data_IF_831580463191
#
_entry.id   IF_831580463191
#
_cell.length_a   1.000
_cell.length_b   1.000
_cell.length_c   1.000
_cell.angle_alpha   90.00
_cell.angle_beta   90.00
_cell.angle_gamma   90.00
#
_symmetry.space_group_name_H-M   'P 1'
#
loop_
_entity.id
_entity.type
_entity.pdbx_description
1 polymer ?
#
# COMPACT_ATOMS: atom_id res chain seq x y z
N UNK A 1 11.77 -4.95 -5.68
CA UNK A 1 11.56 -4.83 -7.28
C UNK A 1 10.15 -4.12 -7.05
N UNK A 2 9.74 -3.80 -6.06
CA UNK A 2 8.34 -2.70 -6.05
C UNK A 2 8.71 -1.16 -6.81
N UNK A 3 9.90 -0.32 -6.45
CA UNK A 3 10.44 0.37 -6.07
C UNK A 3 9.93 1.14 -7.92
N UNK A 4 10.00 0.49 -8.58
CA UNK A 4 10.18 1.16 -10.19
C UNK A 4 8.69 1.05 -10.91
N UNK A 5 8.49 -0.20 -10.21
CA UNK A 5 6.42 -0.41 -10.57
C UNK A 5 5.67 0.83 -10.11
N UNK A 6 6.21 1.60 -9.48
CA UNK A 6 5.35 2.57 -8.55
C UNK A 6 5.52 3.29 -9.10
N UNK A 7 6.38 3.95 -9.45
CA UNK A 7 6.97 4.78 -10.60
C UNK A 7 6.51 4.94 -11.82
N UNK A 8 6.83 4.24 -12.66
CA UNK A 8 6.18 3.80 -14.17
C UNK A 8 4.55 3.60 -13.99
N UNK A 9 4.32 3.33 -13.29
CA UNK A 9 2.87 3.07 -13.47
C UNK A 9 1.92 4.74 -12.95
N UNK A 10 2.90 5.21 -12.16
CA UNK A 10 2.29 6.58 -11.58
C UNK A 10 2.34 7.80 -13.14
N UNK A 11 3.72 7.46 -13.61
CA UNK A 11 3.87 8.40 -14.95
C UNK A 11 3.47 7.80 -16.17
N UNK A 12 3.28 6.56 -16.93
CA UNK A 12 2.86 6.45 -17.66
C UNK A 12 1.09 5.95 -17.77
N UNK A 13 0.71 6.45 -18.66
CA UNK A 13 -0.96 6.60 -19.07
C UNK A 13 -1.24 4.66 -19.47
N UNK A 14 -2.47 4.83 -18.82
CA UNK A 14 -3.13 3.01 -19.36
C UNK A 14 -3.63 3.17 -19.85
N UNK A 15 -3.52 3.93 -21.16
CA UNK A 15 -4.15 4.57 -22.59
C UNK A 15 -3.69 4.03 -23.74
N UNK A 16 -2.24 4.27 -23.29
CA UNK A 16 -1.32 4.15 -24.51
C UNK A 16 -0.17 2.84 -24.22
N UNK A 17 -0.41 2.37 -23.14
CA UNK A 17 0.68 1.04 -22.71
C UNK A 17 -0.03 0.45 -21.64
N UNK A 18 0.21 -1.40 -22.05
CA UNK A 18 -0.26 -1.95 -21.06
C UNK A 18 1.13 -2.77 -20.12
N UNK A 19 0.36 -1.82 -18.48
CA UNK A 19 1.00 -1.67 -17.80
C UNK A 19 1.69 -3.22 -16.95
N UNK A 20 1.11 -3.94 -17.38
CA UNK A 20 1.22 -5.51 -16.83
C UNK A 20 2.06 -5.95 -17.55
N UNK A 21 2.24 -5.99 -18.68
CA UNK A 21 3.45 -6.61 -19.71
C UNK A 21 4.27 -5.60 -19.74
N UNK A 22 4.58 -4.44 -19.44
CA UNK A 22 5.87 -3.57 -19.94
C UNK A 22 6.72 -3.80 -18.21
N UNK A 23 5.90 -3.80 -17.50
CA UNK A 23 6.77 -4.24 -16.23
C UNK A 23 6.73 -5.59 -15.64
N UNK A 24 6.54 -6.29 -16.53
CA UNK A 24 6.19 -7.84 -16.25
C UNK A 24 5.25 -8.40 -14.87
N UNK A 25 4.44 -7.70 -14.92
CA UNK A 25 3.35 -8.07 -13.44
C UNK A 25 2.51 -8.95 -13.82
N UNK A 26 2.06 -9.17 -13.05
CA UNK A 26 1.49 -11.42 -13.14
C UNK A 26 -0.21 -10.61 -12.39
N UNK A 27 -1.03 -10.41 -13.35
CA UNK A 27 -2.67 -10.07 -13.17
C UNK A 27 -3.02 -11.24 -12.10
N UNK A 28 -3.11 -10.69 -10.82
CA UNK A 28 -4.54 -11.75 -9.63
C UNK A 28 -5.61 -11.65 -9.62
N UNK A 29 -6.09 -12.51 -9.96
CA UNK A 29 -8.04 -12.49 -9.86
C UNK A 29 -8.60 -11.66 -8.14
N UNK A 30 -9.32 -11.30 -8.44
CA UNK A 30 -9.64 -10.30 -7.05
C UNK A 30 -10.89 -11.30 -7.01
N UNK A 31 -11.25 -11.33 -5.63
CA UNK A 31 -12.44 -12.11 -5.46
C UNK A 31 -13.56 -11.13 -5.15
N UNK A 32 -13.78 -9.89 -5.52
CA UNK A 32 -15.16 -8.61 -5.32
C UNK A 32 -15.82 -8.18 -6.42
N UNK A 33 -13.97 -7.56 -6.96
CA UNK A 33 -14.64 -7.13 -7.92
C UNK A 33 -13.69 -7.43 -9.31
N UNK A 34 -13.93 -6.58 -10.47
CA UNK A 34 -13.69 -7.39 -11.53
C UNK A 34 -11.85 -7.01 -11.90
N UNK A 35 -11.36 -6.10 -11.74
CA UNK A 35 -10.36 -5.57 -11.36
C UNK A 35 -8.98 -6.61 -10.98
N UNK A 36 -7.99 -6.87 -11.79
CA UNK A 36 -7.04 -7.37 -11.20
C UNK A 36 -6.11 -6.85 -10.08
N UNK A 37 -6.07 -7.80 -9.04
CA UNK A 37 -4.80 -7.46 -8.35
C UNK A 37 -3.54 -7.48 -8.86
N UNK A 38 -2.70 -7.28 -8.17
CA UNK A 38 -1.29 -7.71 -8.90
C UNK A 38 0.00 -8.82 -7.79
N UNK A 39 0.01 -9.85 -8.39
CA UNK A 39 0.51 -11.06 -8.01
C UNK A 39 1.66 -10.90 -6.80
N UNK A 40 2.96 -9.97 -7.69
CA UNK A 40 3.97 -8.88 -6.79
C UNK A 40 3.65 -8.48 -5.64
N UNK A 41 2.42 -7.80 -5.38
CA UNK A 41 2.10 -6.79 -4.37
C UNK A 41 1.99 -7.68 -3.46
N UNK A 42 2.52 -7.53 -2.15
CA UNK A 42 2.38 -8.13 -0.78
C UNK A 42 0.72 -7.56 0.07
N UNK A 43 0.07 -6.44 -0.77
CA UNK A 43 -0.53 -6.75 -0.11
C UNK A 43 -1.55 -5.71 -1.29
N UNK A 44 -3.12 -5.99 -1.84
CA UNK A 44 -3.82 -5.46 -2.63
C UNK A 44 -5.47 -5.34 -1.92
N UNK A 45 -5.84 -3.99 -2.52
CA UNK A 45 -7.05 -3.63 -1.47
C UNK A 45 -7.74 -3.19 -2.99
N UNK A 46 -8.83 -4.42 -2.39
CA UNK A 46 -9.95 -4.45 -3.63
C UNK A 46 -11.13 -3.27 -3.34
N UNK A 47 -11.25 -2.66 -4.27
CA UNK A 47 -12.39 -0.88 -3.91
C UNK A 47 -13.36 -0.77 -4.83
N UNK A 48 -14.59 -0.78 -4.48
CA UNK A 48 -15.66 -0.58 -5.57
C UNK A 48 -16.17 1.56 -5.24
N UNK A 49 -16.01 1.98 -6.30
CA UNK A 49 -15.82 3.08 -6.44
C UNK A 49 -17.78 3.62 -6.00
N UNK A 50 -17.57 4.98 -5.22
CA UNK A 50 -19.08 5.24 -5.02
C UNK A 50 -18.81 6.57 -5.82
N UNK A 51 -17.94 7.48 -5.68
CA UNK A 51 -18.00 8.31 -5.89
C UNK A 51 -17.25 9.10 -7.25
N UNK A 52 -17.44 9.52 -8.01
CA UNK A 52 -16.27 10.28 -9.27
C UNK A 52 -16.45 11.83 -9.01
N UNK A 53 -15.56 12.41 -8.62
CA UNK A 53 -15.74 13.61 -9.00
C UNK A 53 -13.90 14.78 -9.75
N UNK A 54 -14.64 15.07 -11.08
CA UNK A 54 -13.84 15.88 -11.33
C UNK A 54 -13.10 16.98 -10.70
N UNK A 55 -11.68 17.38 -10.87
CA UNK A 55 -11.07 18.50 -10.00
C UNK A 55 -10.51 19.35 -11.18
N UNK A 56 -10.43 19.50 -12.07
CA UNK A 56 -10.02 20.20 -13.25
C UNK A 56 -8.75 19.72 -13.88
N UNK A 57 -7.56 19.64 -13.52
CA UNK A 57 -6.33 18.81 -13.79
C UNK A 57 -5.98 17.20 -13.44
N UNK A 58 -7.44 16.91 -12.22
CA UNK A 58 -7.36 15.39 -11.87
C UNK A 58 -8.86 15.23 -11.50
N UNK A 59 -9.15 13.80 -11.21
CA UNK A 59 -10.44 13.18 -11.03
C UNK A 59 -10.25 12.57 -9.58
N UNK A 60 -10.97 12.66 -8.79
CA UNK A 60 -10.95 12.43 -7.58
C UNK A 60 -11.42 10.58 -7.51
N UNK A 61 -11.20 9.75 -7.10
CA UNK A 61 -12.20 8.91 -6.96
C UNK A 61 -12.45 8.72 -5.60
N UNK A 62 -13.67 8.17 -4.72
CA UNK A 62 -14.16 7.83 -3.51
C UNK A 62 -14.80 6.87 -3.84
N UNK A 63 -14.11 5.42 -2.90
CA UNK A 63 -14.74 4.33 -3.12
C UNK A 63 -14.47 3.42 -1.21
N UNK A 64 -15.01 2.26 -1.71
CA UNK A 64 -15.73 1.67 -0.34
C UNK A 64 -14.53 0.55 -0.77
N UNK A 65 -13.52 0.06 0.40
CA UNK A 65 -12.44 -1.28 0.58
C UNK A 65 -14.05 -2.18 0.69
N UNK A 66 -13.40 -3.15 0.21
CA UNK A 66 -14.31 -4.56 0.10
C UNK A 66 -13.52 -5.73 0.17
N UNK A 67 -12.31 -5.80 -0.17
CA UNK A 67 -11.45 -6.68 0.57
C UNK A 67 -10.22 -6.41 0.58
N UNK A 68 -9.55 -7.28 1.41
CA UNK A 68 -8.05 -6.96 1.54
C UNK A 68 -7.20 -8.00 1.76
N UNK A 69 -6.47 -8.41 0.35
CA UNK A 69 -5.19 -9.46 0.35
C UNK A 69 -4.08 -9.12 0.88
N UNK A 70 -3.00 -10.50 1.98
CA UNK A 70 -2.23 -9.60 2.08
C UNK A 70 -1.34 -11.67 1.86
N UNK A 71 0.25 -10.98 1.54
CA UNK A 71 0.56 -12.19 1.79
C UNK A 71 1.00 -12.91 2.75
N UNK A 72 0.99 -14.40 3.34
CA UNK A 72 0.70 -14.86 4.03
C UNK A 72 2.59 -14.75 5.21
N UNK A 73 3.43 -14.34 4.56
CA UNK A 73 4.98 -14.37 4.87
C UNK A 73 5.05 -13.16 5.60
N UNK A 74 4.17 -12.02 5.70
CA UNK A 74 4.11 -11.01 6.35
C UNK A 74 3.11 -11.16 7.83
N UNK A 75 2.75 -12.42 7.69
CA UNK A 75 2.20 -12.63 9.19
C UNK A 75 3.17 -13.18 10.31
N UNK A 76 3.26 -12.76 11.30
CA UNK A 76 4.08 -13.63 12.88
C UNK A 76 3.43 -14.91 13.07
N UNK A 77 3.91 -15.45 13.69
CA UNK A 77 3.58 -17.29 14.59
C UNK A 77 2.66 -16.82 15.08
N UNK A 78 1.76 -15.49 15.67
CA UNK A 78 0.51 -15.00 16.44
C UNK A 78 -0.46 -14.56 15.08
N UNK A 79 -0.32 -15.01 14.32
CA UNK A 79 -1.56 -14.31 13.23
C UNK A 79 -1.33 -12.40 13.18
N UNK A 80 -0.08 -12.09 13.80
CA UNK A 80 -0.27 -10.55 13.49
C UNK A 80 0.26 -10.28 12.04
N UNK A 81 -0.13 -9.20 11.67
CA UNK A 81 0.16 -8.82 10.13
C UNK A 81 1.46 -7.73 10.52
N UNK A 82 2.54 -7.92 10.07
CA UNK A 82 3.40 -6.58 9.79
C UNK A 82 3.70 -5.99 8.42
N UNK A 83 2.51 -4.82 8.58
CA UNK A 83 2.23 -3.92 6.75
C UNK A 83 4.07 -3.28 6.94
N UNK A 84 4.94 -3.08 8.20
CA UNK A 84 5.74 -2.43 8.04
C UNK A 84 6.91 -3.01 7.16
N UNK A 85 7.03 -4.45 7.62
CA UNK A 85 8.02 -5.39 6.60
C UNK A 85 7.79 -5.81 5.25
N UNK A 86 6.61 -5.10 4.71
CA UNK A 86 6.52 -5.07 3.03
C UNK A 86 6.92 -4.52 2.14
N UNK A 87 8.07 -3.39 3.03
CA UNK A 87 9.11 -2.73 2.26
C UNK A 87 8.26 -1.34 1.63
N UNK A 88 7.22 -0.43 1.97
CA UNK A 88 6.77 0.22 2.11
C UNK A 88 7.20 1.76 1.39
N UNK A 89 6.85 2.03 0.05
CA UNK A 89 7.25 3.20 -0.40
C UNK A 89 6.14 4.39 0.19
N UNK A 90 7.60 5.25 0.20
CA UNK A 90 6.79 7.02 0.49
C UNK A 90 7.79 7.66 -0.88
N UNK A 91 6.53 8.68 -1.49
CA UNK A 91 6.82 9.75 -2.31
C UNK A 91 6.86 10.90 -1.44
N UNK A 92 7.88 12.08 -1.68
CA UNK A 92 8.15 13.61 -0.90
C UNK A 92 8.87 13.98 -1.61
N UNK A 93 8.80 15.18 -1.74
CA UNK A 93 9.73 16.25 -2.35
C UNK A 93 10.07 16.11 -3.79
N UNK A 94 9.34 15.01 -4.54
CA UNK A 94 9.86 14.94 -5.80
C UNK A 94 10.45 13.23 -6.06
N UNK A 95 10.43 12.45 -4.79
CA UNK A 95 11.78 11.69 -4.36
C UNK A 95 11.11 10.61 -3.74
N UNK A 96 11.23 8.77 -4.03
CA UNK A 96 10.61 7.90 -3.60
C UNK A 96 11.73 7.57 -2.10
N UNK A 97 11.29 7.61 -1.31
CA UNK A 97 12.09 6.65 0.56
C UNK A 97 11.22 5.49 0.83
N UNK A 98 11.57 4.66 0.82
CA UNK A 98 11.48 3.68 2.32
C UNK A 98 11.20 4.25 3.40
N UNK A 99 10.22 3.23 4.49
CA UNK A 99 10.11 3.98 5.60
C UNK A 99 11.47 3.78 6.29
N UNK A 100 11.37 5.17 7.14
CA UNK A 100 12.65 5.07 8.08
C UNK A 100 12.51 4.67 9.59
N UNK A 101 13.59 4.69 10.38
CA UNK A 101 13.14 3.94 11.85
C UNK A 101 11.80 4.02 12.28
N UNK A 102 11.80 3.03 12.68
CA UNK A 102 10.28 3.21 13.60
C UNK A 102 10.57 4.73 15.05
N UNK A 103 9.74 5.54 15.05
CA UNK A 103 9.99 6.49 16.30
C UNK A 103 8.97 6.50 17.53
N UNK A 104 8.34 5.61 17.48
CA UNK A 104 7.15 5.29 18.29
C UNK A 104 6.05 3.95 18.24
N UNK A 105 5.41 3.92 19.28
CA UNK A 105 4.28 3.37 19.13
C UNK A 105 2.86 3.96 19.15
N UNK A 106 1.10 3.81 18.67
CA UNK A 106 0.44 4.67 18.96
C UNK A 106 0.25 5.11 20.15
N UNK A 107 0.55 6.63 20.83
CA UNK A 107 0.18 7.37 21.67
C UNK A 107 1.57 7.52 22.69
N UNK A 108 2.93 6.81 21.91
CA UNK A 108 4.10 6.93 23.00
C UNK A 108 4.47 8.96 23.65
N UNK A 109 3.84 9.30 23.01
CA UNK A 109 4.00 10.98 23.18
C UNK A 109 3.26 11.23 24.63
N UNK A 110 2.14 10.58 24.99
CA UNK A 110 1.04 10.37 26.33
C UNK A 110 1.21 9.21 27.32
N UNK A 111 2.20 8.42 26.77
CA UNK A 111 2.33 7.01 27.56
C UNK A 111 3.20 7.27 29.20
N UNK A 112 2.62 7.57 30.12
CA UNK A 112 2.50 7.38 31.62
C UNK A 112 4.42 6.87 31.45
N UNK A 113 5.43 7.61 32.04
CA UNK A 113 6.77 6.97 32.25
C UNK A 113 6.27 6.03 33.31
N UNK A 114 6.60 4.45 33.27
CA UNK A 114 6.73 3.55 34.05
C UNK A 114 7.71 3.86 35.60
N UNK A 115 7.45 3.88 36.50
CA UNK A 115 8.13 4.34 37.66
C UNK A 115 9.15 3.11 37.67
N UNK A 116 10.54 3.41 37.83
CA UNK A 116 11.29 2.52 38.10
C UNK A 116 10.77 2.05 39.85
N UNK A 117 10.79 0.95 39.74
CA UNK A 117 10.76 0.00 40.48
C UNK A 117 12.23 0.34 41.27
N UNK A 118 12.64 1.03 42.59
CA UNK A 118 13.79 1.04 43.12
C UNK A 118 13.60 -0.22 43.82
N UNK A 119 15.02 -0.93 43.31
CA UNK A 119 15.48 -2.32 43.87
C UNK A 119 15.95 -1.62 45.49
#
# INVERSE_FOLDING_TARGET
MYKRQTDFCGVRSGKDIDKFKEMHLTPLPSKEISAPGIAESPVNIECKVREIKPLGSHTMFLADVVNVTVDDKFFDKKNTFHLNDTGLVTYSHGAYFLLGKKLGTFGYSVAKKKAKKRK
#
